data_IF_506001197668
#
_entry.id   IF_506001197668
#
_cell.length_a   1.000
_cell.length_b   1.000
_cell.length_c   1.000
_cell.angle_alpha   90.00
_cell.angle_beta   90.00
_cell.angle_gamma   90.00
#
_symmetry.space_group_name_H-M   'P 1'
#
loop_
_entity.id
_entity.type
_entity.pdbx_description
1 polymer ?
#
# COMPACT_ATOMS: atom_id res chain seq x y z
N UNK A 1 7.93 -0.98 2.76
CA UNK A 1 7.60 -0.74 1.83
C UNK A 1 5.48 0.00 1.44
N UNK A 2 5.36 1.29 0.96
CA UNK A 2 4.36 0.93 1.25
C UNK A 2 3.02 0.57 -0.39
N UNK A 3 2.05 0.12 -0.09
CA UNK A 3 1.08 -0.69 -0.80
C UNK A 3 0.14 -0.05 -1.18
N UNK A 4 -0.48 0.32 -2.19
CA UNK A 4 -2.33 0.84 -2.63
C UNK A 4 -2.94 -0.75 -2.57
N UNK A 5 -3.54 -0.46 -1.33
CA UNK A 5 -4.96 -1.22 -1.04
C UNK A 5 -5.79 -2.10 -1.82
N UNK A 6 -5.91 -0.94 -3.22
CA UNK A 6 -6.81 -1.25 -4.36
C UNK A 6 -6.01 -1.68 -5.28
N UNK A 7 -4.85 -1.85 -5.49
CA UNK A 7 -4.05 -1.84 -6.98
C UNK A 7 -2.94 -2.79 -6.54
N UNK A 8 -2.02 -2.99 -5.38
CA UNK A 8 -0.90 -3.32 -4.86
C UNK A 8 0.49 -2.63 -5.21
N UNK A 9 -0.25 -1.72 -6.21
CA UNK A 9 1.06 -0.60 -6.35
C UNK A 9 2.12 0.01 -5.17
N UNK A 10 3.58 -0.32 -5.70
CA UNK A 10 4.49 0.72 -4.54
C UNK A 10 4.26 2.19 -4.93
N UNK A 11 3.84 3.00 -6.06
CA UNK A 11 3.60 4.33 -6.59
C UNK A 11 2.63 4.79 -5.53
N UNK A 12 2.84 5.12 -4.31
CA UNK A 12 1.66 5.91 -3.75
C UNK A 12 2.42 6.97 -3.03
N UNK A 13 2.37 8.08 -2.82
CA UNK A 13 2.67 9.24 -1.91
C UNK A 13 1.66 10.14 -0.71
N UNK A 14 2.28 10.58 -0.26
CA UNK A 14 1.49 11.44 0.48
C UNK A 14 0.88 12.75 0.29
N UNK A 15 -0.50 13.15 0.38
CA UNK A 15 -0.86 14.71 -0.61
C UNK A 15 -0.62 15.66 0.45
N UNK A 16 -1.30 15.17 2.09
CA UNK A 16 -1.63 16.44 2.80
C UNK A 16 -0.60 15.28 4.30
N UNK A 17 -0.40 16.52 4.97
CA UNK A 17 -0.20 15.59 6.38
C UNK A 17 0.43 16.74 7.50
N UNK A 18 -0.44 16.34 8.51
CA UNK A 18 -0.67 17.18 9.70
C UNK A 18 -1.00 16.46 10.89
N UNK A 19 -1.52 17.10 12.06
CA UNK A 19 -1.98 16.30 12.98
C UNK A 19 -3.16 15.95 12.66
N UNK A 20 -3.63 15.53 12.12
CA UNK A 20 -4.99 14.79 11.43
C UNK A 20 -4.46 13.14 10.68
N UNK A 21 -2.94 13.23 10.97
CA UNK A 21 -2.85 12.30 9.72
C UNK A 21 -2.55 12.40 8.91
N UNK A 22 -1.87 11.36 7.68
CA UNK A 22 -1.50 11.30 6.50
C UNK A 22 -2.69 11.16 5.08
N UNK A 23 -2.95 11.20 4.50
CA UNK A 23 -3.15 11.30 3.00
C UNK A 23 -2.61 11.05 1.94
N UNK A 24 -3.21 9.42 1.51
CA UNK A 24 -1.88 8.69 0.37
C UNK A 24 -2.76 9.20 -1.13
N UNK A 25 -2.37 9.03 -2.07
CA UNK A 25 -1.94 8.92 -3.29
C UNK A 25 -1.89 7.70 -4.38
N UNK A 26 -2.26 7.12 -5.08
CA UNK A 26 -1.59 6.09 -5.63
C UNK A 26 -1.79 6.89 -7.34
N UNK A 27 -0.86 6.52 -7.93
CA UNK A 27 -0.53 7.36 -9.52
C UNK A 27 -0.93 6.26 -10.62
N UNK A 28 -0.92 4.87 -9.99
CA UNK A 28 -1.46 3.45 -11.07
C UNK A 28 -3.07 3.96 -11.12
N UNK A 29 -3.33 3.85 -9.57
CA UNK A 29 -5.76 3.59 -9.64
C UNK A 29 -6.22 4.82 -9.33
N UNK A 30 -5.24 5.41 -9.12
CA UNK A 30 -6.02 7.25 -8.05
C UNK A 30 -6.71 7.11 -6.96
N UNK A 31 -6.43 5.77 -6.45
CA UNK A 31 -6.49 5.57 -4.81
C UNK A 31 -6.06 6.93 -4.22
N UNK A 32 -7.08 7.27 -3.52
CA UNK A 32 -6.86 8.54 -2.17
C UNK A 32 -7.63 8.59 -1.08
N UNK A 33 -6.86 7.87 0.51
CA UNK A 33 -7.37 7.97 1.40
C UNK A 33 -5.94 7.49 2.58
N UNK A 34 -6.53 7.24 3.46
CA UNK A 34 -5.59 7.65 4.50
C UNK A 34 -4.63 5.89 4.97
N UNK A 35 -5.79 4.67 4.46
CA UNK A 35 -5.10 3.89 4.40
C UNK A 35 -4.15 3.29 3.53
N UNK A 36 -2.98 2.80 3.81
CA UNK A 36 -1.92 2.26 2.97
C UNK A 36 -1.77 0.76 3.47
N UNK A 37 -1.09 -0.41 2.64
CA UNK A 37 -0.44 -1.72 3.14
C UNK A 37 0.73 -1.38 3.48
N UNK A 38 1.34 -1.80 4.39
CA UNK A 38 3.30 -2.01 4.77
C UNK A 38 3.64 -3.55 5.11
N UNK A 39 4.32 -3.12 4.21
CA UNK A 39 5.21 -4.66 4.09
C UNK A 39 6.33 -4.48 3.47
N UNK A 40 7.48 -5.57 3.46
CA UNK A 40 8.33 -5.60 3.10
C UNK A 40 8.73 -6.95 1.96
N UNK A 41 8.48 -7.06 0.68
CA UNK A 41 8.68 -8.44 -0.21
C UNK A 41 9.89 -9.15 0.11
N UNK A 42 10.68 -9.59 1.04
CA UNK A 42 12.08 -10.70 0.83
C UNK A 42 11.73 -11.33 -0.26
N UNK A 43 12.14 -11.62 -1.17
CA UNK A 43 12.10 -12.47 -2.77
C UNK A 43 12.36 -13.78 -2.11
N UNK A 44 11.47 -14.55 -1.57
CA UNK A 44 11.56 -15.88 -1.45
C UNK A 44 10.73 -16.21 -0.77
N UNK A 45 9.85 -15.27 0.49
CA UNK A 45 8.86 -15.47 1.68
C UNK A 45 8.03 -15.90 0.61
N UNK A 46 6.75 -16.80 0.20
CA UNK A 46 5.70 -16.95 -0.27
C UNK A 46 4.96 -17.18 1.38
N UNK A 47 3.61 -16.00 1.51
CA UNK A 47 2.72 -16.33 2.42
C UNK A 47 1.83 -17.56 2.40
N UNK A 48 2.57 -18.42 3.21
CA UNK A 48 1.53 -20.08 2.77
C UNK A 48 -0.11 -19.74 3.43
N UNK A 49 -0.22 -18.58 3.72
CA UNK A 49 -2.19 -18.64 4.27
C UNK A 49 -2.63 -18.51 3.14
N UNK A 50 -2.14 -17.67 1.71
CA UNK A 50 -2.92 -17.68 0.47
C UNK A 50 -2.73 -18.62 -0.23
N UNK A 51 -2.41 -20.05 -0.13
CA UNK A 51 -2.22 -20.58 -1.29
C UNK A 51 -3.60 -21.49 -1.92
N UNK A 52 -4.07 -21.11 -2.55
CA UNK A 52 -5.55 -22.13 -2.53
C UNK A 52 -5.33 -23.77 -2.72
N UNK A 53 -6.19 -24.33 -1.74
CA UNK A 53 -5.42 -25.68 -1.49
C UNK A 53 -6.19 -26.56 -2.53
#
# INVERSE_FOLDING_TARGET
MLHCPVCNSTDVWPVTGGYIGSLYRCKRCGYRGALVVEYDREDGEVDRRHLPQ
#
